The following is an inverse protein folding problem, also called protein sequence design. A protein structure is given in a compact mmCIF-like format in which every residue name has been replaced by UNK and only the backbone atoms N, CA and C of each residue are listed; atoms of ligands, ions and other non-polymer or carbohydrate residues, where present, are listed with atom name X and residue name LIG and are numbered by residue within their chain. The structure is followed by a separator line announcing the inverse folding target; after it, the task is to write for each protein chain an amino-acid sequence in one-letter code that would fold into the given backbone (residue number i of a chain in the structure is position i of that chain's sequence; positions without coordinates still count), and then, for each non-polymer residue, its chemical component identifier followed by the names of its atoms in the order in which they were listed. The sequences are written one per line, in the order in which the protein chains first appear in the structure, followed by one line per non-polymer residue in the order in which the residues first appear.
data_IF_676618220824
#
_entry.id   IF_676618220824
#
_cell.length_a   1.000
_cell.length_b   1.000
_cell.length_c   1.000
_cell.angle_alpha   90.00
_cell.angle_beta   90.00
_cell.angle_gamma   90.00
#
_symmetry.space_group_name_H-M   'P 1'
#
loop_
_entity.id
_entity.type
_entity.pdbx_description
1 polymer ?
#
# COMPACT_ATOMS: atom_id res chain seq x y z
N UNK A 1 35.05 26.28 -20.80
CA UNK A 1 33.97 26.02 -19.86
C UNK A 1 34.46 24.33 -19.62
N UNK A 2 34.67 24.40 -18.10
CA UNK A 2 34.90 23.29 -17.74
C UNK A 2 34.03 22.66 -17.47
N UNK A 3 33.61 21.41 -17.27
CA UNK A 3 32.29 20.21 -16.99
C UNK A 3 31.46 20.68 -15.92
N UNK A 4 30.06 20.68 -16.09
CA UNK A 4 29.15 20.86 -15.11
C UNK A 4 29.05 19.22 -14.29
N UNK A 5 29.44 19.12 -12.93
CA UNK A 5 29.01 18.05 -12.39
C UNK A 5 27.56 17.81 -12.30
N UNK A 6 27.22 16.39 -13.73
CA UNK A 6 26.42 15.95 -12.96
C UNK A 6 26.24 15.02 -11.87
N UNK A 7 25.96 15.15 -11.13
CA UNK A 7 25.89 13.53 -9.94
C UNK A 7 24.82 14.32 -8.90
N UNK A 8 23.57 13.74 -9.02
CA UNK A 8 22.13 13.34 -7.95
C UNK A 8 20.82 14.04 -8.72
N UNK A 9 20.86 14.89 -9.32
CA UNK A 9 19.41 14.96 -10.00
C UNK A 9 18.06 14.85 -10.33
N UNK A 10 18.44 13.57 -10.34
CA UNK A 10 17.30 12.59 -11.31
C UNK A 10 16.25 11.64 -10.00
N UNK A 11 17.02 11.14 -9.06
CA UNK A 11 16.64 10.16 -8.09
C UNK A 11 16.07 10.91 -7.21
N UNK A 12 15.08 10.07 -7.02
CA UNK A 12 14.08 10.77 -5.69
C UNK A 12 14.25 9.57 -4.44
N UNK A 13 14.79 9.93 -2.98
CA UNK A 13 15.45 8.53 -2.43
C UNK A 13 13.21 8.85 -1.64
N UNK A 14 12.82 7.82 -1.35
CA UNK A 14 12.09 7.59 -0.43
C UNK A 14 12.50 6.98 0.49
N UNK A 15 12.51 7.27 1.92
CA UNK A 15 12.54 6.78 3.03
C UNK A 15 11.14 5.90 3.84
N UNK A 16 12.10 4.52 4.43
CA UNK A 16 10.82 4.09 5.22
C UNK A 16 11.20 3.86 6.08
N UNK A 17 10.91 3.23 7.53
CA UNK A 17 10.69 2.61 8.60
C UNK A 17 9.78 2.14 9.43
N UNK A 18 10.22 1.29 10.25
CA UNK A 18 8.97 0.21 11.02
C UNK A 18 8.49 1.23 12.19
N UNK A 19 6.84 1.30 12.07
CA UNK A 19 6.71 2.09 13.46
C UNK A 19 6.44 1.06 14.38
N UNK A 20 6.48 -0.18 14.21
CA UNK A 20 6.20 -1.74 15.23
C UNK A 20 7.42 -2.58 14.67
N UNK A 21 7.88 -3.68 15.94
CA UNK A 21 8.99 -4.66 15.86
C UNK A 21 8.48 -5.43 15.21
N UNK A 22 7.13 -5.66 14.85
CA UNK A 22 6.25 -6.95 13.83
C UNK A 22 6.06 -6.73 12.22
N UNK A 23 5.86 -4.97 12.08
CA UNK A 23 5.89 -4.92 10.51
C UNK A 23 6.55 -5.43 9.26
N UNK A 24 6.21 -5.81 8.86
CA UNK A 24 6.99 -6.21 7.23
C UNK A 24 7.65 -4.64 6.53
N UNK A 25 8.99 -5.51 5.76
CA UNK A 25 9.64 -4.46 4.56
C UNK A 25 8.60 -4.07 4.01
N UNK A 26 8.53 -2.82 3.24
CA UNK A 26 7.47 -2.97 2.11
C UNK A 26 8.34 -3.57 1.00
N UNK A 27 7.85 -4.42 0.34
CA UNK A 27 8.46 -5.30 -1.14
C UNK A 27 8.03 -4.52 -1.95
N UNK A 28 9.05 -4.57 -3.38
CA UNK A 28 8.59 -4.11 -5.01
C UNK A 28 7.38 -5.43 -5.47
N UNK A 29 6.63 -4.54 -5.67
CA UNK A 29 5.46 -5.44 -6.57
C UNK A 29 6.17 -5.80 -8.14
N UNK A 30 6.28 -7.22 -7.74
CA UNK A 30 6.58 -8.68 -9.11
C UNK A 30 5.54 -8.66 -9.42
N UNK A 31 5.35 -7.79 -10.74
CA UNK A 31 4.09 -8.43 -11.07
C UNK A 31 4.83 -9.20 -12.82
N UNK A 32 3.95 -10.71 -12.25
CA UNK A 32 4.70 -11.54 -13.67
C UNK A 32 3.74 -10.86 -14.95
N UNK A 33 4.27 -10.14 -15.88
CA UNK A 33 3.71 -9.82 -16.70
C UNK A 33 3.67 -10.63 -17.63
N UNK A 34 2.50 -11.67 -18.03
CA UNK A 34 1.95 -12.43 -18.95
C UNK A 34 2.16 -11.02 -20.40
N UNK A 35 2.90 -11.34 -21.08
CA UNK A 35 2.84 -10.83 -22.00
C UNK A 35 1.25 -10.59 -23.12
N UNK A 36 0.41 -9.52 -23.34
CA UNK A 36 -0.29 -9.92 -23.98
C UNK A 36 -0.61 -10.24 -25.53
N UNK A 37 -0.53 -11.46 -25.26
CA UNK A 37 -1.53 -12.38 -26.36
C UNK A 37 -1.14 -14.04 -25.52
N UNK A 38 -1.89 -14.49 -24.57
CA UNK A 38 -2.17 -16.08 -25.07
C UNK A 38 -2.36 -16.05 -26.78
N UNK A 39 -2.50 -16.79 -27.36
CA UNK A 39 -2.35 -16.70 -28.64
C UNK A 39 -3.80 -17.08 -29.02
N UNK A 40 -5.19 -17.02 -28.96
CA UNK A 40 -6.31 -17.06 -29.37
C UNK A 40 -6.64 -17.29 -30.46
N UNK A 41 -5.20 -17.73 -31.57
CA UNK A 41 -5.81 -17.83 -32.91
C UNK A 41 -6.15 -18.87 -33.26
N UNK A 42 -6.33 -20.14 -32.32
CA UNK A 42 -7.02 -21.27 -32.34
C UNK A 42 -8.25 -21.17 -31.75
N UNK A 43 -8.75 -20.24 -31.17
CA UNK A 43 -10.23 -20.91 -30.45
C UNK A 43 -11.09 -20.60 -31.24
N UNK A 44 -12.22 -21.36 -31.36
CA UNK A 44 -13.56 -20.83 -31.80
C UNK A 44 -14.49 -19.17 -30.85
N UNK A 45 -15.16 -18.97 -32.16
CA UNK A 45 -15.64 -18.05 -31.88
C UNK A 45 -16.60 -17.44 -30.75
N UNK A 46 -17.48 -18.93 -30.32
CA UNK A 46 -18.45 -19.00 -29.11
C UNK A 46 -17.75 -19.38 -27.96
N UNK A 47 -16.66 -20.23 -27.66
CA UNK A 47 -15.75 -20.44 -26.85
C UNK A 47 -14.87 -18.83 -26.25
N UNK A 48 -14.58 -17.94 -27.31
CA UNK A 48 -14.07 -16.45 -27.17
C UNK A 48 -15.04 -15.30 -26.35
N UNK A 49 -16.07 -15.70 -27.25
CA UNK A 49 -17.44 -14.87 -26.07
C UNK A 49 -18.00 -15.54 -25.08
N UNK A 50 -18.14 -16.83 -24.58
CA UNK A 50 -18.44 -17.43 -23.42
C UNK A 50 -17.45 -17.25 -22.56
N UNK A 51 -15.87 -17.14 -22.72
CA UNK A 51 -14.57 -16.77 -22.12
C UNK A 51 -14.77 -15.15 -21.74
N UNK A 52 -15.19 -13.82 -22.83
CA UNK A 52 -15.64 -12.77 -22.34
C UNK A 52 -16.69 -12.71 -21.27
N UNK A 53 -17.58 -13.14 -21.39
CA UNK A 53 -19.10 -13.39 -21.07
C UNK A 53 -19.01 -13.87 -19.34
N UNK A 54 -17.74 -14.49 -19.23
CA UNK A 54 -17.17 -14.54 -17.62
C UNK A 54 -16.67 -13.95 -16.85
N UNK A 55 -16.38 -12.79 -17.74
CA UNK A 55 -15.88 -11.54 -17.40
C UNK A 55 -14.51 -12.04 -17.74
N UNK A 56 -13.99 -11.46 -18.61
CA UNK A 56 -12.46 -11.35 -18.96
C UNK A 56 -12.41 -9.97 -18.26
N UNK A 57 -11.86 -9.92 -16.59
CA UNK A 57 -10.92 -9.95 -16.03
C UNK A 57 -9.74 -8.65 -17.24
N UNK A 58 -10.28 -7.25 -16.96
CA UNK A 58 -9.51 -6.51 -18.06
C UNK A 58 -8.00 -7.10 -18.15
N UNK A 59 -7.53 -7.29 -18.98
CA UNK A 59 -6.53 -7.81 -19.33
C UNK A 59 -5.96 -6.24 -20.21
N UNK A 60 -5.24 -5.71 -19.61
CA UNK A 60 -4.90 -4.35 -19.41
C UNK A 60 -4.70 -3.59 -20.45
N UNK A 61 -5.64 -2.88 -21.21
CA UNK A 61 -5.68 -1.98 -22.19
C UNK A 61 -5.35 -0.48 -21.23
N UNK A 62 -3.90 -0.52 -20.40
CA UNK A 62 -3.40 0.55 -20.23
C UNK A 62 -2.13 -0.28 -19.37
N UNK A 63 -1.44 -1.23 -20.46
CA UNK A 63 0.23 -1.60 -19.90
C UNK A 63 0.97 -0.33 -19.48
N UNK A 64 0.54 1.19 -19.64
CA UNK A 64 1.26 1.87 -18.78
C UNK A 64 1.09 1.90 -17.38
N UNK A 65 -0.05 2.35 -16.63
CA UNK A 65 -0.86 2.37 -15.45
C UNK A 65 0.29 1.26 -14.59
N UNK A 66 0.07 -0.54 -15.17
CA UNK A 66 0.27 -1.55 -14.78
C UNK A 66 1.78 -1.94 -14.52
N UNK A 67 2.63 -1.45 -15.48
CA UNK A 67 4.20 -1.23 -15.63
C UNK A 67 4.79 -0.06 -14.38
N UNK A 68 3.62 1.05 -14.62
CA UNK A 68 4.13 2.51 -13.90
C UNK A 68 4.09 0.95 -12.26
N UNK A 69 2.73 0.90 -12.17
CA UNK A 69 2.79 0.33 -10.30
C UNK A 69 3.50 -0.48 -10.04
N UNK A 70 3.77 -1.64 -11.11
CA UNK A 70 5.16 -2.75 -10.87
C UNK A 70 6.44 -2.12 -10.63
N UNK A 71 6.97 -1.22 -11.74
CA UNK A 71 7.96 -0.46 -11.64
C UNK A 71 8.10 0.37 -9.93
N UNK A 72 7.14 1.62 -9.63
CA UNK A 72 7.30 1.83 -8.64
C UNK A 72 6.64 1.97 -7.45
N UNK A 73 5.94 0.83 -7.37
CA UNK A 73 4.96 0.48 -6.41
C UNK A 73 5.36 -0.52 -5.22
N UNK A 74 4.85 -0.44 -4.35
CA UNK A 74 5.45 -1.07 -2.95
C UNK A 74 4.41 -2.09 -2.21
N UNK A 75 4.38 -3.40 -2.24
CA UNK A 75 3.04 -4.19 -1.46
C UNK A 75 3.56 -3.99 0.03
N UNK A 76 2.76 -3.46 0.55
CA UNK A 76 2.38 -3.19 1.80
C UNK A 76 1.22 -4.59 2.53
N UNK A 77 2.36 -5.12 3.65
CA UNK A 77 1.89 -6.54 3.99
C UNK A 77 0.83 -6.36 5.60
N UNK A 78 0.12 -7.02 5.94
CA UNK A 78 -0.38 -7.13 7.03
C UNK A 78 0.48 -7.83 8.58
N UNK A 79 0.26 -6.66 9.63
CA UNK A 79 1.83 -6.93 10.84
C UNK A 79 0.92 -8.09 12.07
N UNK A 80 -0.13 -8.38 11.48
CA UNK A 80 -0.80 -9.43 12.28
C UNK A 80 -2.54 -9.65 11.97
N UNK A 81 -3.23 -10.91 12.26
CA UNK A 81 -3.77 -11.37 12.05
C UNK A 81 -5.36 -10.63 12.66
N UNK A 82 -5.93 -10.64 11.48
CA UNK A 82 -7.55 -9.84 11.74
C UNK A 82 -8.16 -10.33 11.09
N UNK A 83 -9.81 -10.37 11.81
CA UNK A 83 -11.06 -10.56 11.80
C UNK A 83 -11.71 -9.84 11.66
N UNK A 84 -12.43 -9.63 10.57
CA UNK A 84 -13.80 -8.49 10.42
C UNK A 84 -15.16 -9.02 9.33
N UNK A 85 -16.06 -8.71 10.87
CA UNK A 85 -17.40 -9.54 10.27
C UNK A 85 -18.24 -8.60 10.36
N UNK A 86 -19.06 -8.63 9.19
CA UNK A 86 -20.54 -7.91 9.20
C UNK A 86 -21.76 -8.42 10.76
N UNK A 87 -22.03 -7.18 11.75
CA UNK A 87 -22.96 -7.63 12.66
C UNK A 87 -24.07 -6.64 13.02
N UNK A 88 -25.37 -6.84 11.98
CA UNK A 88 -26.02 -6.03 11.93
C UNK A 88 -26.42 -4.56 11.02
N UNK A 89 -26.11 -3.55 11.27
CA UNK A 89 -25.65 -2.58 10.50
C UNK A 89 -24.35 -2.34 10.85
N UNK A 90 -23.47 -2.83 11.61
CA UNK A 90 -22.46 -2.58 11.74
C UNK A 90 -21.38 -3.50 11.09
N UNK A 91 -20.26 -3.33 11.74
CA UNK A 91 -18.54 -3.97 11.62
C UNK A 91 -18.48 -4.52 13.24
N UNK A 92 -18.17 -5.79 13.20
CA UNK A 92 -17.17 -6.44 14.30
C UNK A 92 -15.79 -6.56 13.80
N UNK A 93 -14.59 -5.96 14.92
CA UNK A 93 -12.94 -6.23 14.51
C UNK A 93 -12.61 -6.70 15.62
N UNK A 94 -11.69 -8.19 15.52
CA UNK A 94 -11.09 -8.58 16.37
C UNK A 94 -9.44 -8.84 15.66
N UNK A 95 -8.85 -8.39 16.49
CA UNK A 95 -6.94 -8.44 16.38
C UNK A 95 -6.46 -8.43 17.55
N UNK A 96 -5.22 -8.63 17.64
CA UNK A 96 -4.72 -8.95 18.75
C UNK A 96 -4.72 -7.66 18.97
N UNK A 97 -3.91 -7.24 20.56
CA UNK A 97 -3.38 -6.01 20.89
C UNK A 97 -2.22 -5.75 20.48
N UNK A 98 -1.89 -4.67 19.40
CA UNK A 98 -0.22 -3.86 19.55
C UNK A 98 0.18 -3.58 21.12
N UNK A 99 1.03 -5.20 21.66
CA UNK A 99 1.58 -4.62 22.35
C UNK A 99 2.37 -3.23 22.71
N UNK A 100 2.86 -2.57 23.56
CA UNK A 100 3.62 -1.28 24.14
C UNK A 100 4.93 -1.42 23.17
N UNK A 101 5.51 -2.56 23.58
CA UNK A 101 6.85 -2.96 23.27
C UNK A 101 7.29 -3.38 22.07
N UNK A 102 6.16 -3.43 21.12
CA UNK A 102 5.96 -3.93 19.53
C UNK A 102 6.14 -2.56 19.39
N UNK A 103 5.94 -1.10 19.73
CA UNK A 103 6.02 -0.19 19.03
C UNK A 103 6.99 0.67 19.29
N UNK A 104 8.09 1.05 17.64
CA UNK A 104 9.57 1.36 17.64
C UNK A 104 9.37 3.18 17.91
N UNK A 105 8.44 3.59 17.46
CA UNK A 105 7.73 5.37 17.40
C UNK A 105 6.67 5.24 18.33
N UNK A 106 7.24 6.98 18.62
CA UNK A 106 6.41 7.81 19.27
C UNK A 106 4.88 7.69 18.58
N UNK A 107 4.70 7.54 17.48
CA UNK A 107 3.52 8.01 16.87
C UNK A 107 2.71 6.87 16.81
N UNK A 108 1.07 6.76 17.46
CA UNK A 108 0.69 5.61 17.63
C UNK A 108 -0.17 5.30 16.31
N UNK A 109 -0.19 5.10 15.24
CA UNK A 109 -1.60 4.27 14.38
C UNK A 109 -2.25 3.37 15.05
N UNK A 110 -3.71 3.20 14.68
CA UNK A 110 -4.09 1.81 15.27
C UNK A 110 -5.01 1.41 14.42
N UNK A 111 -5.05 0.13 14.42
CA UNK A 111 -6.14 -0.68 13.37
C UNK A 111 -7.82 -0.74 13.93
N UNK A 112 -8.35 -0.57 13.55
CA UNK A 112 -9.63 -0.86 13.93
C UNK A 112 -11.10 0.13 13.57
N UNK A 113 -12.03 -0.12 14.00
CA UNK A 113 -13.12 0.68 12.98
C UNK A 113 -13.39 2.32 13.50
N UNK A 114 -12.50 2.85 12.15
CA UNK A 114 -12.51 3.78 12.02
C UNK A 114 -13.91 4.68 11.90
N UNK A 115 -14.98 5.02 12.63
CA UNK A 115 -15.69 6.24 11.68
C UNK A 115 -14.69 8.07 12.18
N UNK A 116 -14.21 8.02 10.94
CA UNK A 116 -13.47 9.25 10.81
C UNK A 116 -14.16 10.20 10.81
N UNK A 117 -13.97 11.03 11.64
CA UNK A 117 -14.64 12.20 10.98
C UNK A 117 -14.85 13.27 10.09
N UNK A 118 -13.38 12.93 8.81
CA UNK A 118 -13.51 13.24 7.94
C UNK A 118 -14.33 12.98 7.03
N UNK A 119 -15.18 12.03 6.91
CA UNK A 119 -15.88 11.47 5.61
C UNK A 119 -17.03 10.81 6.38
N UNK A 120 -17.46 10.16 7.77
CA UNK A 120 -18.24 9.12 7.91
C UNK A 120 -18.28 8.17 7.05
N UNK A 121 -17.27 7.92 6.60
CA UNK A 121 -17.06 6.92 5.62
C UNK A 121 -17.16 5.21 5.48
N UNK A 122 -17.12 5.09 7.03
CA UNK A 122 -17.70 3.42 7.92
C UNK A 122 -17.21 2.88 7.50
N UNK A 123 -15.53 3.03 6.99
CA UNK A 123 -14.77 2.09 6.42
C UNK A 123 -13.55 1.50 7.62
N UNK A 124 -13.41 0.25 7.67
CA UNK A 124 -12.35 -0.28 8.75
C UNK A 124 -11.11 0.30 8.38
N UNK A 125 -10.05 0.65 9.48
CA UNK A 125 -8.85 0.93 9.04
C UNK A 125 -7.99 -0.03 9.37
N UNK A 126 -6.66 -0.40 8.46
CA UNK A 126 -5.86 -1.62 8.89
C UNK A 126 -4.60 -0.72 8.96
N UNK A 127 -3.63 -0.50 10.40
CA UNK A 127 -2.72 0.22 10.00
C UNK A 127 -1.40 -1.35 9.72
N UNK A 128 -0.69 -1.22 8.97
CA UNK A 128 0.54 -2.07 8.52
C UNK A 128 1.97 -1.63 9.48
N UNK A 129 1.88 -1.10 10.14
CA UNK A 129 2.83 -0.47 10.87
C UNK A 129 4.26 0.02 10.32
N UNK A 130 3.93 0.73 9.46
CA UNK A 130 5.54 1.27 8.39
C UNK A 130 5.02 2.64 8.01
N UNK A 131 5.92 3.39 8.56
CA UNK A 131 6.31 5.02 8.11
C UNK A 131 6.90 5.04 6.82
N UNK A 132 6.36 5.96 6.18
CA UNK A 132 6.90 6.27 4.90
C UNK A 132 7.71 7.85 4.93
N UNK A 133 8.86 8.56 4.70
CA UNK A 133 9.36 9.42 4.06
C UNK A 133 9.43 9.94 2.78
N UNK A 134 9.08 11.08 2.39
CA UNK A 134 8.81 11.21 0.97
C UNK A 134 8.87 12.52 0.33
N UNK A 135 10.00 13.19 -0.45
CA UNK A 135 9.93 14.73 -0.38
C UNK A 135 8.78 15.47 -0.72
N UNK A 136 8.77 16.72 -0.12
CA UNK A 136 7.39 17.26 -0.17
C UNK A 136 6.34 17.68 -1.35
N UNK A 137 7.45 18.26 -2.64
CA UNK A 137 6.54 18.04 -3.79
C UNK A 137 6.44 17.40 -4.12
N UNK A 138 6.34 15.70 -3.98
CA UNK A 138 5.46 14.54 -4.40
C UNK A 138 4.43 14.12 -3.61
N UNK A 139 3.73 13.34 -4.56
CA UNK A 139 1.94 12.88 -4.03
C UNK A 139 2.29 11.64 -4.00
N UNK A 140 2.29 10.95 -2.73
CA UNK A 140 1.78 9.66 -2.50
C UNK A 140 0.97 8.72 -2.30
N UNK A 141 0.33 7.92 -3.23
CA UNK A 141 -1.45 6.88 -3.06
C UNK A 141 -1.31 5.58 -2.78
N UNK A 142 -1.74 5.47 -2.23
CA UNK A 142 -2.63 3.85 -1.81
C UNK A 142 -3.38 3.65 -2.61
N UNK A 143 -2.85 2.37 -3.08
CA UNK A 143 -3.86 1.91 -4.18
C UNK A 143 -4.16 0.55 -3.67
N UNK A 144 -5.23 -0.36 -4.34
CA UNK A 144 -6.15 -1.41 -4.30
C UNK A 144 -4.56 -2.36 -4.84
N UNK A 145 -4.48 -4.06 -4.59
CA UNK A 145 -3.42 -4.91 -5.10
C UNK A 145 -4.33 -4.98 -6.62
N UNK A 146 -3.80 -4.32 -7.79
CA UNK A 146 -4.17 -4.53 -9.07
C UNK A 146 -4.20 -6.49 -9.43
N UNK A 147 -4.84 -6.97 -9.91
CA UNK A 147 -4.97 -8.17 -10.54
C UNK A 147 -4.84 -9.48 -9.13
N UNK A 148 -5.03 -8.62 -8.31
CA UNK A 148 -5.74 -9.53 -6.62
C UNK A 148 -6.19 -10.89 -6.61
N UNK A 149 -7.19 -11.11 -8.26
CA UNK A 149 -7.68 -12.38 -8.01
C UNK A 149 -5.83 -13.34 -8.74
N UNK A 150 -5.03 -12.94 -9.30
CA UNK A 150 -4.19 -13.57 -9.43
C UNK A 150 -2.90 -14.19 -8.47
N UNK A 151 -3.10 -13.34 -6.98
CA UNK A 151 -2.39 -12.86 -6.27
C UNK A 151 -2.90 -13.66 -4.81
N UNK A 152 -3.83 -13.14 -4.78
CA UNK A 152 -5.09 -13.32 -3.54
C UNK A 152 -6.86 -13.51 -4.12
N UNK A 153 -7.02 -14.49 -4.11
CA UNK A 153 -8.53 -14.81 -5.09
C UNK A 153 -9.37 -14.68 -4.08
N UNK A 154 -9.28 -15.42 -3.02
CA UNK A 154 -10.07 -15.48 -1.70
C UNK A 154 -10.17 -14.26 -1.02
N UNK A 155 -9.92 -12.56 -1.83
CA UNK A 155 -9.99 -11.71 -0.85
C UNK A 155 -11.14 -11.10 -1.04
N UNK A 156 -11.57 -10.90 0.26
CA UNK A 156 -13.13 -10.27 0.39
C UNK A 156 -13.46 -8.68 0.88
N UNK A 157 -12.23 -8.02 0.61
CA UNK A 157 -11.84 -6.28 0.53
C UNK A 157 -11.45 -5.95 -0.17
N UNK A 158 -11.58 -4.76 -0.86
CA UNK A 158 -10.74 -3.57 -1.69
C UNK A 158 -10.43 -2.40 -0.87
N UNK A 159 -8.96 -1.77 -1.68
CA UNK A 159 -8.88 -0.54 -0.70
C UNK A 159 -9.21 0.87 -0.95
N UNK A 160 -10.19 1.66 -0.12
CA UNK A 160 -10.12 2.69 -0.81
C UNK A 160 -9.01 3.53 -1.47
N UNK A 161 -8.58 3.33 -2.16
CA UNK A 161 -7.65 4.51 -3.03
C UNK A 161 -7.99 5.79 -2.73
N UNK A 162 -7.02 6.35 -2.92
CA UNK A 162 -6.81 7.69 -2.30
C UNK A 162 -4.96 8.41 -2.14
N UNK A 163 -4.88 9.36 -2.62
CA UNK A 163 -3.85 10.48 -3.05
C UNK A 163 -3.21 10.87 -1.32
N UNK A 164 -2.91 10.61 -0.78
CA UNK A 164 -2.16 10.59 0.56
C UNK A 164 -1.41 12.42 0.26
N UNK A 165 -1.87 13.70 -0.12
CA UNK A 165 -1.57 14.66 -0.28
C UNK A 165 -2.17 15.41 0.83
N UNK A 166 -3.36 14.75 1.58
CA UNK A 166 -3.74 15.96 2.67
C UNK A 166 -4.27 15.71 3.51
N UNK A 167 -5.06 14.71 3.36
CA UNK A 167 -5.73 13.51 4.79
C UNK A 167 -4.61 13.33 6.27
N UNK A 168 -2.92 13.60 5.66
CA UNK A 168 -2.21 12.56 6.20
C UNK A 168 -1.31 13.66 6.52
N UNK A 169 -1.23 14.62 6.46
CA UNK A 169 -0.25 15.89 7.36
C UNK A 169 -0.36 16.10 8.64
N UNK A 170 -0.89 15.63 9.11
CA UNK A 170 -0.75 15.14 11.32
C UNK A 170 0.24 14.11 11.49
N UNK A 171 0.76 13.12 10.39
CA UNK A 171 1.76 12.34 10.78
C UNK A 171 3.05 12.98 10.89
N UNK A 172 3.93 13.37 11.76
CA UNK A 172 5.34 13.66 11.91
C UNK A 172 5.94 13.47 11.38
N UNK A 173 6.98 14.32 10.57
CA UNK A 173 8.45 14.18 10.40
C UNK A 173 8.71 14.02 11.81
N UNK A 174 9.60 13.48 11.99
CA UNK A 174 10.31 12.91 13.40
C UNK A 174 11.63 13.24 13.11
N UNK A 175 12.22 13.77 12.24
CA UNK A 175 14.25 14.27 11.56
C UNK A 175 14.32 15.48 11.44
N UNK A 176 14.90 15.74 12.06
CA UNK A 176 15.42 17.44 11.44
C UNK A 176 16.26 17.33 10.50
N UNK A 177 17.04 16.19 10.01
CA UNK A 177 17.82 15.93 9.53
C UNK A 177 17.17 15.92 7.13
N UNK A 178 15.95 15.71 7.25
CA UNK A 178 14.71 15.97 6.45
C UNK A 178 13.83 16.58 6.45
N UNK A 179 14.61 18.05 6.43
CA UNK A 179 13.90 19.05 6.59
C UNK A 179 12.74 19.49 5.70
N UNK A 180 12.87 18.97 3.95
CA UNK A 180 12.10 19.13 3.12
C UNK A 180 11.63 17.93 2.55
N UNK A 181 10.91 16.87 3.52
CA UNK A 181 9.96 15.94 3.38
C UNK A 181 9.04 15.91 4.61
N UNK A 182 8.13 15.37 4.11
CA UNK A 182 6.46 14.82 4.52
C UNK A 182 6.94 13.81 5.09
N UNK A 183 5.52 13.07 6.02
CA UNK A 183 5.58 11.53 6.85
C UNK A 183 4.39 11.18 6.51
N UNK A 184 3.96 10.14 6.34
CA UNK A 184 2.74 9.06 6.63
C UNK A 184 2.93 8.07 7.06
N UNK A 185 1.97 7.35 7.68
CA UNK A 185 1.99 5.95 8.22
C UNK A 185 0.78 4.85 7.25
N UNK A 186 1.43 3.89 6.57
CA UNK A 186 0.69 3.56 6.43
C UNK A 186 -0.56 2.70 7.16
N UNK A 187 -2.04 3.60 6.68
CA UNK A 187 -2.96 2.62 7.20
C UNK A 187 -4.14 2.81 6.07
N UNK A 188 -4.48 1.01 5.59
CA UNK A 188 -5.09 1.04 4.45
C UNK A 188 -6.68 1.21 4.98
N UNK A 189 -7.89 1.75 4.47
CA UNK A 189 -9.15 1.78 4.51
C UNK A 189 -10.07 0.86 3.63
N UNK A 190 -10.57 -0.29 4.22
CA UNK A 190 -11.13 -1.04 3.34
C UNK A 190 -12.19 -1.62 3.64
N UNK A 191 -12.84 -1.31 2.16
CA UNK A 191 -13.90 -1.48 1.47
C UNK A 191 -14.19 -2.94 1.30
N UNK A 192 -15.14 -3.49 2.55
CA UNK A 192 -15.41 -4.97 2.55
C UNK A 192 -16.57 -5.23 1.78
N UNK A 193 -16.38 -6.50 0.91
CA UNK A 193 -17.28 -6.62 -0.04
C UNK A 193 -18.80 -6.88 1.17
N UNK A 194 -19.75 -6.47 0.32
CA UNK A 194 -21.37 -6.62 0.92
C UNK A 194 -22.14 -8.14 0.52
N UNK A 195 -21.54 -8.62 -0.72
CA UNK A 195 -22.40 -9.58 -0.92
C UNK A 195 -21.69 -10.95 -0.38
N UNK A 196 -20.80 -10.77 0.49
CA UNK A 196 -20.13 -12.18 1.35
C UNK A 196 -20.78 -12.11 2.81
N UNK A 197 -21.70 -13.29 2.72
CA UNK A 197 -21.83 -13.63 3.98
C UNK A 197 -20.31 -13.86 5.08
N UNK A 198 -19.89 -14.18 4.58
CA UNK A 198 -18.05 -14.97 5.26
C UNK A 198 -17.80 -13.52 5.90
N UNK A 199 -16.47 -13.44 6.98
CA UNK A 199 -16.39 -12.46 7.80
C UNK A 199 -14.48 -12.57 6.60
N UNK A 200 -14.04 -11.54 6.80
CA UNK A 200 -13.37 -11.11 6.14
C UNK A 200 -12.08 -11.41 7.02
N UNK A 201 -10.94 -12.19 7.06
CA UNK A 201 -10.36 -12.70 7.37
C UNK A 201 -8.62 -12.23 6.48
N UNK A 202 -7.97 -11.76 7.41
CA UNK A 202 -6.43 -11.05 6.86
C UNK A 202 -5.34 -12.10 7.71
N UNK A 203 -4.94 -12.43 7.27
CA UNK A 203 -3.58 -13.43 7.92
C UNK A 203 -2.25 -12.16 7.81
N UNK A 204 -1.67 -12.40 9.13
CA UNK A 204 -0.38 -12.04 9.26
C UNK A 204 0.45 -12.03 7.91
N UNK A 205 0.59 -11.10 7.30
CA UNK A 205 1.82 -11.59 5.89
C UNK A 205 1.05 -11.37 4.76
N UNK A 206 0.04 -11.31 4.69
CA UNK A 206 -1.06 -11.40 3.73
C UNK A 206 -0.82 -10.15 2.84
N UNK A 207 -0.57 -9.38 1.74
CA UNK A 207 -0.69 -8.22 0.95
C UNK A 207 -1.97 -7.40 1.02
N UNK A 208 -1.92 -6.66 1.76
CA UNK A 208 -3.01 -5.62 1.87
C UNK A 208 -3.48 -4.26 0.48
N UNK A 209 -1.78 -3.77 -0.04
CA UNK A 209 -2.35 -2.70 -0.91
C UNK A 209 -1.15 -2.37 -1.15
N UNK A 210 -1.08 -1.31 -1.96
CA UNK A 210 0.28 -0.41 -2.98
C UNK A 210 0.19 0.98 -2.10
N UNK A 211 1.51 1.11 -1.73
CA UNK A 211 1.82 2.47 -2.06
C UNK A 211 2.94 3.15 -3.21
N UNK A 212 2.23 3.74 -3.90
CA UNK A 212 3.18 4.55 -5.38
C UNK A 212 3.18 5.51 -5.34
N UNK A 213 4.34 6.23 -5.62
CA UNK A 213 4.57 7.78 -5.84
C UNK A 213 3.97 8.42 -7.00
N UNK A 214 3.15 9.01 -7.27
CA UNK A 214 2.29 10.16 -8.48
C UNK A 214 2.62 10.81 -9.13
N UNK A 215 3.89 10.69 -9.33
CA UNK A 215 5.06 11.32 -10.68
C UNK A 215 5.40 10.53 -11.59
N UNK A 216 5.34 10.42 -12.35
CA UNK A 216 6.17 9.27 -13.61
C UNK A 216 7.31 9.85 -14.48
N UNK A 217 7.79 10.97 -13.92
CA UNK A 217 8.80 11.02 -14.56
C UNK A 217 10.72 11.32 -14.08
N UNK A 218 10.51 10.83 -12.71
CA UNK A 218 12.11 10.56 -12.24
C UNK A 218 12.08 9.40 -11.30
N UNK A 219 13.25 8.81 -11.59
CA UNK A 219 13.96 7.68 -10.79
C UNK A 219 13.48 7.85 -8.89
N UNK A 220 13.13 6.43 -8.70
CA UNK A 220 12.77 6.63 -7.07
C UNK A 220 13.76 5.30 -6.45
N UNK A 221 14.03 5.45 -5.24
CA UNK A 221 14.62 4.47 -4.66
C UNK A 221 13.93 4.43 -3.65
N UNK A 222 13.47 3.20 -2.56
CA UNK A 222 12.84 2.88 -1.46
C UNK A 222 14.54 2.41 -0.49
N UNK A 223 14.38 3.15 0.42
CA UNK A 223 15.89 2.73 1.54
C UNK A 223 15.40 2.97 3.10
N UNK A 224 15.84 1.73 3.60
CA UNK A 224 15.65 1.67 4.87
C UNK A 224 16.10 3.05 5.73
N UNK A 225 15.23 3.66 6.41
CA UNK A 225 15.97 4.82 7.00
C UNK A 225 16.63 3.88 8.67
N UNK A 226 18.02 3.78 8.99
CA UNK A 226 18.24 2.93 10.17
C UNK A 226 19.01 4.38 10.86
N UNK A 227 18.30 3.95 11.99
CA UNK A 227 18.55 4.67 13.27
C UNK A 227 20.01 4.45 13.62
N UNK A 228 21.31 5.44 13.30
CA UNK A 228 21.67 5.44 13.52
C UNK A 228 21.79 5.84 15.21
N UNK A 229 22.65 4.83 15.91
CA UNK A 229 22.79 4.81 17.36
C UNK A 229 23.49 6.11 17.85
N UNK A 230 22.30 7.00 18.99
CA UNK A 230 22.96 8.13 19.23
C UNK A 230 24.41 7.65 19.74
N UNK A 231 25.76 8.30 19.42
CA UNK A 231 26.68 7.90 20.21
C UNK A 231 25.96 8.67 21.87
N UNK A 232 26.02 7.60 22.67
CA UNK A 232 25.99 7.56 24.30
C UNK A 232 27.41 8.11 24.51
N UNK A 233 26.81 10.02 24.77
CA UNK A 233 27.44 10.68 25.27
C UNK A 233 27.24 11.09 26.23
N UNK A 234 28.03 9.79 27.58
CA UNK A 234 27.98 9.67 28.58
C UNK A 234 30.31 10.36 28.43
#
# INVERSE_FOLDING_TARGET
MSVLPGSTDDKWVIYWEREYSTAFAPERLKLDFHPHRPLMTNMPLSEQRDLAATGYKVIPDDCGPVRAVGQYGWVIRALADCRIRRKGSGIEWQSPPILPEERLLGYKSFSGMYVDTILNSGFPKLCCGIRFYYPKRLGMMMKDLPNHFYHFPDRTFSIWEGIKTQEYKLTPNLYDFLPDYDAFVTNFLLQLDPSTDQPTIILRGDPIGLVVPVMLLKHFSLEELKRTPETSSS
#
